data_IF_801040485086
#
_entry.id   IF_801040485086
#
_cell.length_a   1.000
_cell.length_b   1.000
_cell.length_c   1.000
_cell.angle_alpha   90.00
_cell.angle_beta   90.00
_cell.angle_gamma   90.00
#
_symmetry.space_group_name_H-M   'P 1'
#
loop_
_entity.id
_entity.type
_entity.pdbx_description
1 polymer ?
#
# COMPACT_ATOMS: atom_id res chain seq x y z
N UNK A 1 -9.00 66.43 -15.66
CA UNK A 1 -8.77 65.52 -17.18
C UNK A 1 -8.14 64.59 -17.08
N UNK A 2 -7.47 63.38 -16.95
CA UNK A 2 -6.68 62.57 -16.96
C UNK A 2 -7.14 61.60 -17.61
N UNK A 3 -6.11 61.11 -18.72
CA UNK A 3 -6.32 60.41 -19.78
C UNK A 3 -6.10 58.88 -19.16
N UNK A 4 -7.70 57.89 -19.51
CA UNK A 4 -6.95 56.52 -19.54
C UNK A 4 -6.19 56.33 -20.52
N UNK A 5 -5.30 55.19 -19.66
CA UNK A 5 -4.68 53.98 -21.18
C UNK A 5 -4.99 53.08 -20.79
N UNK A 6 -5.90 52.46 -21.76
CA UNK A 6 -6.21 51.20 -21.01
C UNK A 6 -5.13 50.31 -22.69
N UNK A 7 -4.56 49.61 -22.33
CA UNK A 7 -3.33 49.00 -23.11
C UNK A 7 -4.29 47.62 -23.68
N UNK A 8 -4.82 47.12 -24.60
CA UNK A 8 -5.31 46.51 -25.13
C UNK A 8 -4.60 45.68 -26.48
N UNK A 9 -4.57 44.48 -26.34
CA UNK A 9 -4.10 43.90 -27.66
C UNK A 9 -2.71 43.61 -28.16
N UNK A 10 -2.19 42.58 -28.12
CA UNK A 10 -2.12 41.77 -29.44
C UNK A 10 -1.50 40.34 -28.68
N UNK A 11 -2.39 39.39 -29.03
CA UNK A 11 -2.07 38.28 -29.49
C UNK A 11 -1.57 37.80 -30.47
N UNK A 12 -0.53 37.23 -30.93
CA UNK A 12 0.18 36.71 -31.63
C UNK A 12 0.38 35.22 -31.53
N UNK A 13 -0.17 34.12 -32.36
CA UNK A 13 -0.17 32.68 -32.77
C UNK A 13 1.07 32.77 -33.35
N UNK A 14 1.99 32.19 -32.71
CA UNK A 14 3.06 31.16 -33.25
C UNK A 14 3.05 30.36 -32.82
N UNK A 15 2.11 29.21 -33.59
CA UNK A 15 2.42 27.72 -33.51
C UNK A 15 3.41 27.44 -34.30
N UNK A 16 4.28 26.45 -33.45
CA UNK A 16 5.52 26.08 -33.69
C UNK A 16 6.22 24.86 -33.06
N UNK A 17 5.58 23.65 -33.32
CA UNK A 17 6.06 22.74 -32.24
C UNK A 17 7.77 22.43 -32.38
N UNK A 18 7.82 22.12 -30.93
CA UNK A 18 8.88 21.17 -30.62
C UNK A 18 8.50 21.10 -29.28
N UNK A 19 7.50 19.85 -28.87
CA UNK A 19 7.52 18.80 -27.97
C UNK A 19 8.64 17.94 -27.73
N UNK A 20 9.98 18.56 -26.82
CA UNK A 20 11.30 17.30 -26.35
C UNK A 20 10.72 17.36 -24.64
N UNK A 21 9.97 15.79 -24.53
CA UNK A 21 10.06 15.61 -23.85
C UNK A 21 11.53 15.38 -22.52
N UNK A 22 11.63 16.73 -21.80
CA UNK A 22 12.70 16.71 -20.58
C UNK A 22 12.17 15.73 -19.50
N UNK A 23 11.45 14.60 -19.77
CA UNK A 23 10.64 13.59 -18.55
C UNK A 23 11.99 12.48 -19.06
N UNK A 24 12.92 12.42 -18.40
CA UNK A 24 13.56 11.26 -18.06
C UNK A 24 14.96 11.04 -17.10
N UNK A 25 14.64 9.91 -16.42
CA UNK A 25 15.62 9.48 -15.10
C UNK A 25 15.44 10.39 -13.81
N UNK A 26 14.38 10.71 -13.09
CA UNK A 26 13.98 10.47 -11.65
C UNK A 26 13.80 9.76 -10.81
N UNK A 27 12.79 8.79 -11.39
CA UNK A 27 12.18 7.55 -11.40
C UNK A 27 13.10 6.48 -11.53
N UNK A 28 13.83 6.21 -12.18
CA UNK A 28 14.65 4.96 -12.98
C UNK A 28 15.70 4.66 -11.83
N UNK A 29 16.84 6.00 -11.46
CA UNK A 29 17.60 5.05 -10.46
C UNK A 29 17.51 5.03 -9.09
N UNK A 30 15.73 5.86 -8.67
CA UNK A 30 15.55 5.17 -7.43
C UNK A 30 14.89 3.58 -7.60
N UNK A 31 13.95 3.08 -8.66
CA UNK A 31 13.14 2.01 -8.96
C UNK A 31 14.65 1.20 -9.16
N UNK A 32 15.28 1.19 -10.38
CA UNK A 32 16.41 0.19 -10.19
C UNK A 32 17.43 -0.33 -9.15
N UNK A 33 16.83 0.64 -8.36
CA UNK A 33 18.09 0.11 -7.09
C UNK A 33 16.90 -0.90 -6.00
N UNK A 34 15.62 -0.12 -5.83
CA UNK A 34 14.69 -1.32 -5.14
C UNK A 34 14.32 -2.90 -6.10
N UNK A 35 14.28 -2.63 -7.88
CA UNK A 35 14.42 -3.45 -8.54
C UNK A 35 15.20 -4.90 -8.12
N UNK A 36 16.45 -4.56 -7.99
CA UNK A 36 17.65 -5.48 -7.70
C UNK A 36 17.41 -6.24 -6.76
N UNK A 37 16.44 -6.07 -5.62
CA UNK A 37 16.19 -6.84 -4.53
C UNK A 37 14.59 -7.56 -4.55
N UNK A 38 14.20 -7.33 -5.27
CA UNK A 38 12.70 -8.10 -5.95
C UNK A 38 12.70 -9.38 -6.70
N UNK A 39 14.12 -10.25 -7.32
CA UNK A 39 14.85 -10.99 -8.44
C UNK A 39 13.92 -12.46 -8.56
N UNK A 40 13.11 -12.40 -7.11
CA UNK A 40 12.38 -13.55 -6.82
C UNK A 40 11.15 -13.64 -7.28
N UNK A 41 11.51 -14.91 -7.84
CA UNK A 41 9.79 -15.52 -8.79
C UNK A 41 8.46 -15.44 -8.07
N UNK A 42 7.15 -14.93 -8.31
CA UNK A 42 6.30 -14.43 -7.58
C UNK A 42 5.32 -15.79 -7.54
N UNK A 43 5.55 -15.85 -5.59
CA UNK A 43 4.80 -16.77 -5.48
C UNK A 43 3.32 -16.32 -5.09
N UNK A 44 2.11 -17.23 -4.90
CA UNK A 44 0.47 -16.82 -5.05
C UNK A 44 0.89 -15.85 -3.45
N UNK A 45 1.58 -16.17 -1.88
CA UNK A 45 1.62 -15.07 -0.98
C UNK A 45 2.39 -13.68 -1.41
N UNK A 46 3.13 -13.49 -2.02
CA UNK A 46 3.46 -12.29 -2.65
C UNK A 46 2.55 -12.02 -4.13
N UNK A 47 2.09 -12.21 -4.81
CA UNK A 47 1.29 -11.98 -5.51
C UNK A 47 -0.19 -11.26 -4.65
N UNK A 48 -0.33 -12.13 -3.91
CA UNK A 48 -1.63 -11.57 -3.22
C UNK A 48 -1.16 -10.08 -2.36
N UNK A 49 -0.03 -10.24 -1.99
CA UNK A 49 -0.16 -8.97 -0.98
C UNK A 49 0.71 -7.91 -1.75
N UNK A 50 0.66 -7.88 -3.14
CA UNK A 50 0.53 -6.97 -3.89
C UNK A 50 -0.36 -6.26 -4.46
N UNK A 51 -1.28 -7.31 -4.71
CA UNK A 51 -2.62 -6.87 -5.08
C UNK A 51 -3.17 -5.95 -3.69
N UNK A 52 -3.25 -6.03 -2.28
CA UNK A 52 -3.91 -5.79 -1.45
C UNK A 52 -2.84 -4.18 -1.30
N UNK A 53 -1.41 -4.57 -1.81
CA UNK A 53 -1.02 -3.16 -1.44
C UNK A 53 -1.08 -2.11 -2.81
N UNK A 54 -1.63 -2.38 -3.87
CA UNK A 54 -2.13 -2.13 -4.91
C UNK A 54 -3.51 -0.89 -4.05
N UNK A 55 -4.02 -1.74 -3.84
CA UNK A 55 -5.89 -1.14 -3.33
C UNK A 55 -5.31 -0.58 -2.49
N UNK A 56 -4.22 -0.40 -1.23
CA UNK A 56 -3.74 0.23 -0.04
C UNK A 56 -3.84 1.36 -0.71
N UNK A 57 -3.08 1.71 -1.82
CA UNK A 57 -2.28 2.78 -2.55
C UNK A 57 -3.20 3.67 -3.05
N UNK A 58 -4.26 3.17 -4.05
CA UNK A 58 -5.31 3.95 -4.61
C UNK A 58 -6.93 4.31 -3.19
N UNK A 59 -6.71 3.88 -2.55
CA UNK A 59 -7.21 4.29 -1.34
C UNK A 59 -6.82 5.64 -0.55
N UNK A 60 -5.58 5.53 -0.17
CA UNK A 60 -4.90 6.79 -0.05
C UNK A 60 -4.62 7.78 -0.76
N UNK A 61 -4.32 7.50 -2.43
CA UNK A 61 -4.72 8.49 -3.51
C UNK A 61 -6.15 9.16 -3.23
N UNK A 62 -6.96 8.39 -3.39
CA UNK A 62 -8.73 8.98 -3.04
C UNK A 62 -8.82 9.71 -1.94
N UNK A 63 -8.22 9.10 -0.73
CA UNK A 63 -8.59 10.00 0.50
C UNK A 63 -7.72 11.23 0.16
N UNK A 64 -6.67 10.98 -0.14
CA UNK A 64 -6.21 12.64 -0.93
C UNK A 64 -6.66 13.20 -2.12
N UNK A 65 -7.19 13.40 -2.66
CA UNK A 65 -7.96 13.29 -3.93
C UNK A 65 -10.11 13.94 -3.86
N UNK A 66 -9.98 12.94 -1.92
CA UNK A 66 -11.36 13.28 -1.68
C UNK A 66 -12.25 12.59 -2.71
N UNK A 67 -12.32 11.81 -3.55
CA UNK A 67 -12.80 10.32 -3.83
C UNK A 67 -13.38 9.65 -3.03
N UNK A 68 -14.55 10.07 -2.06
CA UNK A 68 -15.01 8.93 -1.04
C UNK A 68 -15.19 7.80 -2.32
N UNK A 69 -16.09 7.91 -3.66
CA UNK A 69 -16.82 6.40 -4.38
C UNK A 69 -15.70 5.47 -4.19
N UNK A 70 -14.36 5.92 -4.73
CA UNK A 70 -13.04 5.00 -4.73
C UNK A 70 -12.39 4.65 -3.93
N UNK A 71 -12.35 5.53 -2.41
CA UNK A 71 -12.17 5.11 -1.03
C UNK A 71 -13.06 3.75 -0.68
N UNK A 72 -14.10 4.28 -1.06
CA UNK A 72 -15.39 2.70 -0.57
C UNK A 72 -15.03 1.70 -1.55
N UNK A 73 -15.10 1.46 -3.01
CA UNK A 73 -15.03 0.74 -3.76
C UNK A 73 -13.37 -0.36 -3.34
N UNK A 74 -11.99 0.81 -3.07
CA UNK A 74 -10.86 -0.17 -3.24
C UNK A 74 -10.79 -0.43 -1.52
N UNK A 75 -11.51 0.06 -0.70
CA UNK A 75 -11.89 -0.42 0.50
C UNK A 75 -12.15 -1.98 0.81
N UNK A 76 -13.34 -2.13 -0.12
CA UNK A 76 -14.20 -2.86 0.04
C UNK A 76 -13.76 -4.67 -0.98
N UNK A 77 -12.60 -4.09 -2.04
CA UNK A 77 -11.33 -4.78 -2.13
C UNK A 77 -10.15 -5.38 -1.61
N UNK A 78 -9.88 -3.86 -0.30
CA UNK A 78 -8.93 -5.02 0.33
C UNK A 78 -9.36 -5.84 1.29
N UNK A 79 -10.57 -6.09 1.75
CA UNK A 79 -11.76 -6.70 2.13
C UNK A 79 -11.94 -8.04 1.82
N UNK A 80 -12.78 -7.63 0.54
CA UNK A 80 -12.06 -9.24 -0.36
C UNK A 80 -10.91 -10.09 -0.53
N UNK A 81 -9.85 -9.10 -1.07
CA UNK A 81 -8.69 -9.76 -1.16
C UNK A 81 -8.01 -10.79 -0.04
N UNK A 82 -8.19 -9.73 1.12
CA UNK A 82 -7.88 -9.83 2.66
C UNK A 82 -8.37 -11.36 3.08
N UNK A 83 -9.51 -11.85 2.83
CA UNK A 83 -10.16 -13.12 2.81
C UNK A 83 -9.39 -14.46 1.95
N UNK A 84 -8.25 -14.01 1.51
CA UNK A 84 -7.47 -14.95 0.32
C UNK A 84 -6.60 -15.33 1.39
N UNK A 85 -6.08 -14.45 2.44
CA UNK A 85 -4.76 -14.17 3.15
C UNK A 85 -4.35 -16.04 3.66
N UNK A 86 -5.78 -16.57 4.33
CA UNK A 86 -5.50 -17.71 5.14
C UNK A 86 -5.20 -18.98 4.10
N UNK A 87 -6.23 -19.17 3.70
CA UNK A 87 -5.74 -20.01 2.29
C UNK A 87 -4.52 -19.90 1.22
N UNK A 88 -3.82 -18.45 1.42
CA UNK A 88 -2.54 -18.70 0.54
C UNK A 88 -1.76 -19.45 1.30
N UNK A 89 -1.17 -18.36 2.70
CA UNK A 89 -0.28 -19.02 3.52
C UNK A 89 -0.41 -20.02 4.35
N UNK A 90 -1.21 -20.77 4.26
CA UNK A 90 -2.27 -22.03 5.19
C UNK A 90 -2.88 -22.80 4.26
N UNK A 91 -2.62 -23.48 3.02
CA UNK A 91 -3.62 -24.37 2.65
C UNK A 91 -3.83 -25.34 3.32
N UNK A 92 -4.81 -26.16 2.83
CA UNK A 92 -5.44 -26.98 3.77
C UNK A 92 -4.92 -28.65 3.34
N UNK A 93 -3.71 -28.62 2.20
CA UNK A 93 -2.72 -29.68 1.82
C UNK A 93 -1.74 -29.95 3.24
N UNK A 94 -1.50 -28.70 3.49
CA UNK A 94 -0.70 -28.67 5.05
C UNK A 94 0.44 -28.46 4.63
N UNK A 95 1.15 -27.86 3.04
CA UNK A 95 2.56 -27.64 2.57
C UNK A 95 2.33 -25.86 3.07
N UNK A 96 3.02 -25.36 3.98
CA UNK A 96 3.29 -24.51 3.97
C UNK A 96 4.37 -23.65 3.25
N UNK A 97 4.38 -22.66 2.48
CA UNK A 97 5.23 -21.87 1.51
C UNK A 97 6.86 -22.07 1.97
N UNK A 98 7.73 -21.58 1.53
CA UNK A 98 8.88 -21.34 1.84
C UNK A 98 8.84 -19.69 2.60
N UNK A 99 7.92 -18.95 2.75
CA UNK A 99 7.87 -17.37 3.64
C UNK A 99 7.68 -17.97 4.69
N UNK A 100 7.34 -18.95 5.66
CA UNK A 100 7.21 -19.71 6.51
C UNK A 100 8.18 -19.33 7.71
N UNK A 101 9.35 -19.76 6.70
CA UNK A 101 11.46 -19.56 7.33
C UNK A 101 11.30 -17.73 7.71
N UNK A 102 10.78 -17.16 6.59
CA UNK A 102 11.38 -16.06 7.29
C UNK A 102 10.42 -14.93 8.30
N UNK A 103 9.87 -15.98 8.93
CA UNK A 103 8.88 -15.65 10.38
C UNK A 103 10.11 -16.02 11.62
N UNK A 104 11.21 -16.85 10.61
CA UNK A 104 12.01 -17.44 11.96
C UNK A 104 11.57 -18.67 12.89
N UNK A 105 10.43 -19.57 12.40
CA UNK A 105 9.72 -20.51 12.94
C UNK A 105 10.44 -21.91 12.31
N UNK A 106 10.41 -22.78 13.09
CA UNK A 106 10.17 -24.31 12.28
C UNK A 106 9.07 -24.68 11.70
N UNK A 107 9.31 -24.93 10.57
CA UNK A 107 7.36 -25.10 9.76
C UNK A 107 7.50 -27.14 9.79
N UNK A 108 8.09 -27.21 10.70
CA UNK A 108 7.90 -28.99 10.86
C UNK A 108 7.75 -28.83 12.21
N UNK A 109 7.32 -28.07 13.63
CA UNK A 109 7.35 -27.95 14.75
C UNK A 109 6.12 -27.93 15.08
N UNK A 110 4.59 -28.25 14.94
CA UNK A 110 3.39 -27.96 14.96
C UNK A 110 2.79 -27.00 15.96
N UNK A 111 3.25 -26.94 16.73
CA UNK A 111 2.77 -25.69 17.87
C UNK A 111 3.14 -24.28 17.26
N UNK A 112 4.65 -24.35 16.47
CA UNK A 112 4.73 -22.90 16.09
C UNK A 112 4.58 -22.32 14.91
N UNK A 113 4.07 -23.14 13.93
CA UNK A 113 2.71 -23.36 13.19
C UNK A 113 1.44 -23.33 13.79
N UNK A 114 0.71 -23.61 14.34
CA UNK A 114 0.01 -23.31 15.18
C UNK A 114 -0.27 -21.86 15.98
N UNK A 115 0.46 -21.49 16.49
CA UNK A 115 0.93 -20.16 16.74
C UNK A 115 0.63 -19.08 15.74
N UNK A 116 1.74 -19.37 14.40
CA UNK A 116 1.98 -17.90 13.55
C UNK A 116 0.31 -18.12 12.86
N UNK A 117 0.03 -19.42 12.83
CA UNK A 117 -1.45 -19.93 11.89
C UNK A 117 -2.33 -18.48 12.64
N UNK A 118 -2.60 -18.65 14.26
CA UNK A 118 -3.35 -17.74 14.94
C UNK A 118 -3.19 -16.58 14.63
N UNK A 119 -2.12 -15.96 14.66
CA UNK A 119 -1.69 -14.62 14.66
C UNK A 119 -2.25 -14.11 13.24
N UNK A 120 -1.74 -14.66 12.09
CA UNK A 120 -2.57 -14.32 11.03
C UNK A 120 -4.23 -14.35 10.98
N UNK A 121 -4.30 -15.48 11.48
CA UNK A 121 -6.18 -14.81 11.47
C UNK A 121 -6.14 -13.73 12.12
N UNK A 122 -5.51 -13.53 13.06
CA UNK A 122 -6.01 -12.24 14.03
C UNK A 122 -5.73 -11.08 12.86
N UNK A 123 -4.68 -10.83 12.72
CA UNK A 123 -3.88 -9.88 11.72
C UNK A 123 -5.21 -9.57 10.14
N UNK A 124 -5.31 -10.89 9.25
CA UNK A 124 -6.40 -10.82 8.60
C UNK A 124 -8.02 -10.48 8.78
N UNK A 125 -8.20 -10.72 9.94
CA UNK A 125 -9.40 -10.18 10.49
C UNK A 125 -9.11 -8.61 10.54
N UNK A 126 -8.24 -8.20 11.16
CA UNK A 126 -8.02 -7.11 11.36
C UNK A 126 -7.99 -5.79 9.98
N UNK A 127 -7.52 -6.24 9.03
CA UNK A 127 -7.43 -6.01 7.70
C UNK A 127 -9.00 -5.63 7.18
N UNK A 128 -9.31 -6.62 7.12
CA UNK A 128 -10.80 -6.95 7.21
C UNK A 128 -11.68 -5.78 7.59
N UNK A 129 -11.97 -6.17 9.25
CA UNK A 129 -12.65 -5.27 9.88
C UNK A 129 -12.33 -4.04 9.62
N UNK A 130 -11.33 -3.06 9.36
CA UNK A 130 -10.57 -1.73 9.24
C UNK A 130 -11.00 -1.65 8.15
N UNK A 131 -10.72 -2.50 6.69
CA UNK A 131 -11.27 -2.01 5.55
C UNK A 131 -12.62 -1.64 5.26
N UNK A 132 -13.67 -2.20 5.95
CA UNK A 132 -14.40 -2.59 6.13
C UNK A 132 -15.34 -1.38 7.00
N UNK A 133 -14.92 -1.15 8.17
CA UNK A 133 -15.38 0.68 9.22
C UNK A 133 -14.45 1.71 8.20
N UNK A 134 -13.47 1.88 7.03
CA UNK A 134 -12.92 2.72 5.89
C UNK A 134 -14.38 3.11 5.22
N UNK A 135 -14.61 2.44 4.91
CA UNK A 135 -16.04 2.31 3.86
C UNK A 135 -17.44 2.31 3.85
N UNK A 136 -17.18 2.36 5.36
CA UNK A 136 -18.59 2.93 6.04
C UNK A 136 -18.62 4.37 6.68
N UNK A 137 -17.13 4.57 6.99
CA UNK A 137 -17.22 5.91 7.56
C UNK A 137 -17.02 7.08 6.13
N UNK A 138 -16.67 6.28 5.21
CA UNK A 138 -16.35 7.24 3.73
C UNK A 138 -17.44 8.44 3.82
N UNK A 139 -18.58 7.54 3.81
CA UNK A 139 -19.75 7.58 3.77
C UNK A 139 -20.75 9.32 4.32
N UNK A 140 -19.84 9.20 4.99
CA UNK A 140 -19.91 11.00 5.96
C UNK A 140 -19.36 11.64 5.27
N UNK A 141 -18.55 11.63 4.48
CA UNK A 141 -17.79 12.28 3.53
C UNK A 141 -16.58 13.66 4.62
N UNK A 142 -16.01 13.01 5.68
CA UNK A 142 -15.02 13.28 6.46
C UNK A 142 -13.39 12.97 5.87
N UNK A 143 -12.72 13.70 5.03
CA UNK A 143 -11.84 13.04 5.10
C UNK A 143 -10.42 13.28 6.08
N UNK A 144 -10.48 14.24 7.02
CA UNK A 144 -10.06 13.72 7.97
C UNK A 144 -9.94 12.32 8.47
N UNK A 145 -10.91 12.19 8.88
CA UNK A 145 -11.84 10.70 9.30
C UNK A 145 -11.31 9.31 9.34
N UNK A 146 -12.03 9.56 7.68
CA UNK A 146 -11.50 8.77 6.83
C UNK A 146 -10.05 8.10 6.38
N UNK A 147 -8.82 9.19 6.85
CA UNK A 147 -7.76 9.26 6.59
C UNK A 147 -7.13 8.45 8.29
N UNK A 148 -7.84 9.27 9.56
CA UNK A 148 -7.40 8.42 10.53
C UNK A 148 -7.91 6.71 10.81
N UNK A 149 -8.79 6.44 10.09
CA UNK A 149 -9.16 5.15 9.99
C UNK A 149 -8.31 4.50 9.33
N UNK A 150 -7.56 5.04 7.99
CA UNK A 150 -6.85 4.66 6.84
C UNK A 150 -5.19 4.25 7.59
N UNK A 151 -4.89 5.31 8.43
CA UNK A 151 -3.83 4.93 9.62
C UNK A 151 -3.75 4.18 10.24
N UNK A 152 -4.67 4.19 11.31
CA UNK A 152 -4.68 3.05 11.61
C UNK A 152 -4.78 1.70 11.47
N UNK A 153 -5.68 1.01 10.56
CA UNK A 153 -5.24 -0.09 9.53
C UNK A 153 -3.86 -0.49 9.40
N UNK A 154 -3.21 0.77 8.62
CA UNK A 154 -1.77 0.39 8.72
C UNK A 154 -0.85 0.15 9.98
N UNK A 155 -1.22 0.66 11.20
CA UNK A 155 -0.39 0.67 11.99
C UNK A 155 -0.85 -0.56 12.33
N UNK A 156 -1.77 -0.88 12.79
CA UNK A 156 -2.43 -1.88 14.02
C UNK A 156 -2.66 -3.42 13.34
N UNK A 157 -2.83 -2.95 11.81
CA UNK A 157 -2.59 -4.49 11.15
C UNK A 157 -1.73 -4.70 9.89
N UNK A 158 -1.20 -4.04 9.53
CA UNK A 158 -0.30 -4.13 8.43
C UNK A 158 1.11 -4.06 9.11
N UNK A 159 1.36 -3.43 9.39
CA UNK A 159 2.80 -3.07 10.61
C UNK A 159 3.01 -4.08 11.51
N UNK A 160 1.83 -4.21 12.23
CA UNK A 160 2.58 -5.01 13.14
C UNK A 160 2.43 -6.90 12.53
N UNK A 161 1.64 -7.25 11.77
CA UNK A 161 1.61 -8.39 11.02
C UNK A 161 3.16 -8.04 10.38
N UNK A 162 3.79 -7.30 9.71
CA UNK A 162 5.34 -7.15 9.14
C UNK A 162 6.07 -7.31 10.41
N UNK A 163 6.06 -6.96 11.14
CA UNK A 163 7.43 -6.55 12.46
C UNK A 163 7.43 -8.42 12.93
N UNK A 164 6.43 -8.73 13.46
CA UNK A 164 6.47 -10.09 13.35
C UNK A 164 6.82 -11.61 12.52
N UNK A 165 6.08 -11.30 11.23
CA UNK A 165 6.43 -12.34 10.53
C UNK A 165 7.03 -12.19 9.23
N UNK A 166 7.98 -10.90 9.19
CA UNK A 166 9.29 -10.83 8.46
C UNK A 166 10.05 -10.31 8.83
N UNK A 167 11.45 -11.09 7.80
CA UNK A 167 12.48 -10.07 8.34
C UNK A 167 12.78 -8.93 8.45
N UNK A 168 13.66 -8.34 9.05
CA UNK A 168 13.64 -6.95 9.77
C UNK A 168 14.09 -6.45 8.63
N UNK A 169 13.81 -5.28 8.55
CA UNK A 169 14.13 -4.16 6.81
C UNK A 169 15.68 -4.19 7.13
N UNK A 170 16.21 -4.49 6.39
CA UNK A 170 17.67 -3.74 6.24
C UNK A 170 17.79 -2.62 7.07
N UNK A 171 19.04 -2.45 7.85
CA UNK A 171 18.97 -1.06 8.69
C UNK A 171 19.23 -0.34 7.45
N UNK A 172 18.31 0.36 7.34
CA UNK A 172 18.52 1.92 6.67
C UNK A 172 19.61 2.76 6.91
N UNK A 173 20.37 3.42 6.03
CA UNK A 173 20.97 4.08 5.96
C UNK A 173 21.08 5.18 6.87
N UNK A 174 21.88 5.87 7.88
CA UNK A 174 21.51 6.89 8.92
C UNK A 174 20.91 7.62 8.56
N UNK A 175 20.87 8.40 7.77
CA UNK A 175 20.20 9.52 6.94
C UNK A 175 18.60 9.39 6.31
N UNK A 176 18.29 7.78 6.40
CA UNK A 176 16.80 7.38 6.07
C UNK A 176 15.94 7.19 7.66
N UNK A 177 17.07 7.12 8.40
CA UNK A 177 16.49 6.37 10.05
C UNK A 177 16.39 7.31 10.96
N UNK A 178 15.11 8.68 9.75
CA UNK A 178 14.60 9.70 10.53
C UNK A 178 12.96 9.15 11.24
N UNK A 179 13.40 8.63 12.56
CA UNK A 179 12.45 8.87 13.69
C UNK A 179 10.73 8.19 13.08
N UNK A 180 10.93 6.90 13.17
CA UNK A 180 9.89 6.20 12.96
C UNK A 180 9.88 5.05 13.62
N UNK A 181 10.23 4.27 14.43
CA UNK A 181 9.94 3.51 15.78
C UNK A 181 9.13 3.43 16.88
#
# INVERSE_FOLDING_TARGET
MKKRFMLICLFTLAAGAISYPYTWNIGTTLSNNIESYHKEKPSPTRELMRMISSHMSKIFDAIMAGDHNTVSKESNAVAETSKSIMRNFFPEDGKIGEWFKETGKDPNNPEEVTTVKKDFEQYSKSIVDAAMNIAENVKKQNIVETYKNFDTMLKNACFACHETARPKWPEWPEWMQITGG
#
